data_IF_748912772921
#
_entry.id   IF_748912772921
#
_cell.length_a   1.000
_cell.length_b   1.000
_cell.length_c   1.000
_cell.angle_alpha   90.00
_cell.angle_beta   90.00
_cell.angle_gamma   90.00
#
_symmetry.space_group_name_H-M   'P 1'
#
loop_
_entity.id
_entity.type
_entity.pdbx_description
1 polymer ?
#
# COMPACT_ATOMS: atom_id res chain seq x y z
N UNK A 1 -2.93 15.68 13.59
CA UNK A 1 -1.26 15.05 12.23
C UNK A 1 -1.64 15.70 11.24
N UNK A 2 -0.65 16.90 10.48
CA UNK A 2 -0.51 17.74 9.55
C UNK A 2 -1.18 17.14 8.33
N UNK A 3 -1.84 16.77 7.37
CA UNK A 3 -2.04 16.11 6.36
C UNK A 3 -0.71 16.44 5.34
N UNK A 4 -0.80 15.39 4.28
CA UNK A 4 0.45 15.77 3.39
C UNK A 4 -0.41 16.53 2.66
N UNK A 5 -1.74 17.25 2.18
CA UNK A 5 -2.22 18.23 1.28
C UNK A 5 -2.40 19.87 1.93
N UNK A 6 -1.42 19.39 3.37
CA UNK A 6 -1.67 20.67 4.31
C UNK A 6 0.06 21.71 4.15
N UNK A 7 0.94 20.82 3.50
CA UNK A 7 1.85 21.62 3.18
C UNK A 7 2.17 22.05 2.36
N UNK A 8 1.81 23.75 2.36
CA UNK A 8 2.20 24.50 1.24
C UNK A 8 3.94 24.71 0.48
N UNK A 9 3.78 24.76 -1.00
CA UNK A 9 4.56 24.94 -1.55
C UNK A 9 4.56 26.36 -2.35
N UNK A 10 5.47 26.89 -2.35
CA UNK A 10 5.82 28.16 -3.02
C UNK A 10 7.02 28.54 -3.48
N UNK A 11 7.39 28.78 -5.04
CA UNK A 11 8.40 29.22 -5.79
C UNK A 11 8.92 30.24 -5.12
N UNK A 12 8.56 31.55 -4.44
CA UNK A 12 8.44 32.64 -3.81
C UNK A 12 9.43 32.18 -2.64
N UNK A 13 10.58 32.89 -2.14
CA UNK A 13 11.50 33.06 -0.79
C UNK A 13 10.55 33.06 0.44
N UNK A 14 9.50 34.05 0.07
CA UNK A 14 8.34 34.15 1.37
C UNK A 14 7.09 34.02 0.40
N UNK A 15 5.59 34.89 1.48
CA UNK A 15 4.49 34.51 1.24
C UNK A 15 4.06 35.91 2.13
N UNK A 16 3.70 36.76 0.98
CA UNK A 16 2.85 37.72 1.69
C UNK A 16 1.88 37.46 2.77
N UNK A 17 1.91 38.55 3.78
CA UNK A 17 1.03 38.75 4.92
C UNK A 17 1.83 36.99 6.06
N UNK A 18 2.47 36.63 5.36
CA UNK A 18 2.65 35.49 6.54
C UNK A 18 4.24 35.51 6.94
N UNK A 19 4.14 35.72 8.58
CA UNK A 19 5.66 35.33 8.96
C UNK A 19 5.88 33.61 9.33
N UNK A 20 7.35 33.71 8.38
CA UNK A 20 8.13 32.90 9.08
C UNK A 20 8.09 32.52 10.09
N UNK A 21 8.01 31.30 10.83
CA UNK A 21 8.73 31.11 12.29
C UNK A 21 9.98 30.47 12.60
N UNK A 22 10.22 29.73 11.77
CA UNK A 22 11.23 29.11 11.48
C UNK A 22 11.80 28.50 10.30
N UNK A 23 13.27 28.47 9.76
CA UNK A 23 13.66 27.98 8.68
C UNK A 23 14.39 26.23 9.79
N UNK A 24 14.04 25.61 8.74
CA UNK A 24 14.32 23.85 9.33
C UNK A 24 15.26 23.81 8.66
N UNK A 25 15.50 23.39 7.65
CA UNK A 25 16.47 22.84 6.60
C UNK A 25 16.06 23.38 5.06
N UNK A 26 16.91 22.75 4.06
CA UNK A 26 16.72 22.73 2.49
C UNK A 26 16.41 21.59 2.70
N UNK A 27 15.48 20.66 1.93
CA UNK A 27 14.99 19.85 1.31
C UNK A 27 15.12 19.40 -0.22
N UNK A 28 15.55 18.65 -0.30
CA UNK A 28 15.42 18.09 -2.09
C UNK A 28 14.73 16.93 -2.36
N UNK A 29 13.90 16.43 -3.32
CA UNK A 29 13.68 15.52 -4.51
C UNK A 29 14.36 15.27 -5.53
N UNK A 30 14.71 13.80 -5.91
CA UNK A 30 15.61 13.21 -7.42
C UNK A 30 14.46 12.27 -7.73
N UNK A 31 14.34 12.63 -9.22
CA UNK A 31 13.49 11.42 -10.13
C UNK A 31 14.45 11.60 -10.91
N UNK A 32 14.77 9.96 -11.26
CA UNK A 32 15.59 9.44 -12.62
C UNK A 32 14.42 8.65 -13.66
N UNK A 33 14.37 9.35 -14.71
CA UNK A 33 13.37 8.94 -15.52
C UNK A 33 14.54 8.71 -16.90
N UNK A 34 14.14 7.27 -17.09
CA UNK A 34 15.07 6.23 -18.09
C UNK A 34 14.33 6.68 -19.90
N UNK A 35 15.91 6.59 -20.39
CA UNK A 35 14.85 6.63 -22.07
C UNK A 35 14.09 5.41 -22.37
N UNK A 36 13.75 4.56 -21.93
CA UNK A 36 12.43 3.47 -22.05
C UNK A 36 11.46 3.92 -21.98
N UNK A 37 11.08 4.98 -20.56
CA UNK A 37 10.13 5.96 -20.60
C UNK A 37 10.43 6.51 -21.64
N UNK A 38 9.93 7.71 -22.15
CA UNK A 38 10.21 8.64 -23.84
C UNK A 38 10.55 7.44 -25.33
N UNK A 39 11.40 6.28 -25.53
CA UNK A 39 11.52 5.90 -26.37
C UNK A 39 9.82 4.96 -26.62
N UNK A 40 9.53 4.05 -25.83
CA UNK A 40 8.31 3.44 -26.08
C UNK A 40 7.28 4.28 -26.58
N UNK A 41 7.08 5.78 -26.61
CA UNK A 41 6.77 7.28 -26.30
C UNK A 41 6.63 7.74 -28.11
N UNK A 42 8.16 7.13 -28.38
CA UNK A 42 8.47 7.42 -29.87
C UNK A 42 8.26 6.51 -31.06
N UNK A 43 7.72 5.78 -30.64
CA UNK A 43 6.99 4.10 -31.34
C UNK A 43 5.34 4.49 -31.85
N UNK A 44 4.84 5.13 -30.74
CA UNK A 44 3.37 5.64 -30.58
C UNK A 44 3.30 7.18 -31.16
N UNK A 45 4.45 7.78 -31.48
CA UNK A 45 4.16 9.16 -32.20
C UNK A 45 4.29 9.34 -33.59
N UNK A 46 4.44 8.54 -34.39
CA UNK A 46 4.37 8.38 -35.93
C UNK A 46 3.01 8.58 -36.37
N UNK A 47 2.01 8.68 -35.99
CA UNK A 47 1.06 8.90 -36.79
C UNK A 47 0.00 9.88 -37.04
N UNK A 48 0.70 11.12 -36.11
CA UNK A 48 -0.17 12.66 -35.34
C UNK A 48 0.93 13.87 -36.10
N UNK A 49 0.47 14.24 -36.84
CA UNK A 49 1.03 15.50 -37.05
C UNK A 49 1.47 16.23 -36.65
N UNK A 50 2.28 17.13 -36.78
CA UNK A 50 2.50 18.95 -35.91
C UNK A 50 1.70 18.95 -34.40
N UNK A 51 1.90 19.11 -33.43
CA UNK A 51 1.86 20.01 -32.22
C UNK A 51 1.75 18.94 -31.27
N UNK A 52 2.98 19.80 -30.36
CA UNK A 52 3.34 19.41 -29.01
C UNK A 52 2.55 17.76 -28.31
N UNK A 53 3.56 16.97 -28.42
CA UNK A 53 3.09 15.84 -28.43
C UNK A 53 2.81 15.48 -26.75
N UNK A 54 0.93 15.53 -26.62
CA UNK A 54 0.59 15.50 -25.70
C UNK A 54 0.51 14.64 -24.17
N UNK A 55 1.25 13.22 -24.70
CA UNK A 55 1.59 12.53 -23.94
C UNK A 55 3.21 12.70 -23.26
N UNK A 56 3.96 13.42 -23.98
CA UNK A 56 5.21 13.64 -23.40
C UNK A 56 4.69 15.11 -22.08
N UNK A 57 4.05 15.99 -22.63
CA UNK A 57 4.08 16.84 -21.60
C UNK A 57 3.04 16.55 -20.56
N UNK A 58 2.56 15.29 -20.73
CA UNK A 58 1.52 14.78 -19.52
C UNK A 58 2.84 14.16 -18.57
N UNK A 59 3.82 13.65 -19.43
CA UNK A 59 4.74 12.99 -18.52
C UNK A 59 5.41 13.24 -17.42
N UNK A 60 6.14 14.85 -18.77
CA UNK A 60 6.73 16.21 -17.68
C UNK A 60 6.37 16.27 -17.04
N UNK A 61 4.32 16.71 -16.81
CA UNK A 61 3.62 17.19 -15.94
C UNK A 61 3.46 15.98 -14.53
N UNK A 62 3.70 15.03 -15.14
CA UNK A 62 3.57 13.61 -14.05
C UNK A 62 4.47 13.57 -13.59
N UNK A 63 5.97 13.62 -13.61
CA UNK A 63 7.17 13.86 -12.78
C UNK A 63 7.63 15.03 -12.23
N UNK A 64 7.24 16.35 -12.98
CA UNK A 64 6.95 17.53 -11.90
C UNK A 64 6.15 17.19 -10.82
N UNK A 65 5.03 17.53 -10.82
CA UNK A 65 4.03 16.45 -9.75
C UNK A 65 4.90 16.28 -8.77
N UNK A 66 5.47 14.91 -8.69
CA UNK A 66 6.25 13.57 -8.47
C UNK A 66 6.85 14.20 -7.43
N UNK A 67 7.89 15.44 -8.38
CA UNK A 67 8.87 15.64 -7.43
C UNK A 67 8.65 16.72 -6.09
N UNK A 68 7.87 17.49 -6.68
CA UNK A 68 6.96 18.50 -5.29
C UNK A 68 6.25 17.49 -4.46
N UNK A 69 5.59 16.67 -4.63
CA UNK A 69 4.88 15.69 -3.67
C UNK A 69 6.02 14.89 -2.69
N UNK A 70 7.36 14.63 -3.37
CA UNK A 70 8.26 14.20 -2.79
C UNK A 70 8.66 15.03 -1.86
N UNK A 71 9.46 16.35 -2.46
CA UNK A 71 9.58 17.71 -1.69
C UNK A 71 8.97 17.91 -0.21
N UNK A 72 7.22 17.95 -0.50
CA UNK A 72 6.48 18.32 0.85
C UNK A 72 6.47 16.87 1.56
N UNK A 73 6.99 15.66 1.44
CA UNK A 73 6.96 14.40 2.19
C UNK A 73 7.72 14.43 3.01
N UNK A 74 9.04 15.36 2.49
CA UNK A 74 10.78 15.39 2.84
C UNK A 74 10.62 16.43 4.02
N UNK A 75 9.77 17.52 3.69
CA UNK A 75 9.45 18.82 4.73
C UNK A 75 8.52 18.27 5.80
N UNK A 76 7.75 17.46 5.48
CA UNK A 76 6.42 16.89 6.30
C UNK A 76 7.54 15.84 7.24
N UNK A 77 8.25 14.92 6.97
CA UNK A 77 8.74 14.28 7.95
C UNK A 77 9.99 15.08 8.78
N UNK A 78 10.15 16.52 8.56
CA UNK A 78 11.03 17.20 9.56
C UNK A 78 10.13 17.87 10.40
N UNK A 79 8.70 17.93 10.48
CA UNK A 79 7.59 18.55 10.84
C UNK A 79 7.23 19.99 9.98
N UNK A 80 7.89 20.45 9.14
CA UNK A 80 7.48 21.90 8.42
C UNK A 80 5.73 21.65 7.96
N UNK A 81 5.51 23.09 7.93
CA UNK A 81 4.54 23.39 7.19
C UNK A 81 4.48 24.07 5.70
N UNK A 82 5.48 24.10 5.67
CA UNK A 82 5.59 25.19 3.78
C UNK A 82 6.97 24.84 3.42
N UNK A 83 6.94 24.58 2.28
CA UNK A 83 7.96 24.48 1.61
C UNK A 83 8.45 26.13 0.91
N UNK A 84 9.60 27.19 0.77
CA UNK A 84 9.61 28.22 0.04
C UNK A 84 10.60 28.02 -0.65
N UNK A 85 11.25 29.05 -1.95
CA UNK A 85 11.83 28.81 -2.71
C UNK A 85 11.99 27.82 -3.48
N UNK A 86 10.87 27.06 -3.71
CA UNK A 86 11.03 25.80 -4.28
C UNK A 86 11.35 26.08 -5.94
N UNK A 87 12.99 25.26 -6.72
CA UNK A 87 13.12 25.46 -7.76
C UNK A 87 13.10 23.81 -8.26
N UNK A 88 12.81 23.65 -9.19
CA UNK A 88 12.53 22.44 -10.12
C UNK A 88 13.73 22.56 -11.63
N UNK A 89 14.69 21.79 -11.14
CA UNK A 89 15.97 21.60 -12.34
C UNK A 89 15.35 20.20 -12.95
N UNK A 90 15.82 20.07 -14.25
CA UNK A 90 15.58 19.02 -15.57
C UNK A 90 17.11 18.85 -16.18
N UNK A 91 17.66 17.68 -15.79
CA UNK A 91 18.99 17.79 -16.33
C UNK A 91 19.17 16.41 -17.12
N UNK A 92 19.77 16.00 -18.48
CA UNK A 92 20.16 14.94 -19.06
C UNK A 92 21.16 14.42 -18.86
N UNK A 93 21.00 13.41 -18.12
CA UNK A 93 22.07 12.43 -17.87
C UNK A 93 22.28 11.12 -18.71
N UNK A 94 23.38 11.34 -19.63
CA UNK A 94 23.88 10.51 -21.26
C UNK A 94 24.86 9.92 -20.82
N UNK A 95 24.86 8.45 -20.99
CA UNK A 95 26.08 7.45 -20.72
C UNK A 95 25.54 6.06 -21.63
N UNK A 96 26.95 5.64 -22.83
CA UNK A 96 26.71 4.44 -23.14
C UNK A 96 25.32 4.05 -24.07
N UNK A 97 25.05 4.79 -25.04
CA UNK A 97 23.69 4.70 -25.77
C UNK A 97 22.09 5.32 -24.96
N UNK A 98 22.16 5.34 -23.63
CA UNK A 98 20.17 5.81 -22.65
C UNK A 98 21.00 6.88 -22.67
N UNK A 99 20.14 7.36 -22.51
CA UNK A 99 19.76 8.85 -21.83
C UNK A 99 18.58 8.84 -21.07
N UNK A 100 19.27 9.39 -19.95
CA UNK A 100 18.22 9.57 -18.55
C UNK A 100 17.93 10.84 -18.45
N UNK A 101 16.66 11.22 -18.07
CA UNK A 101 16.33 12.94 -17.43
C UNK A 101 16.42 12.67 -16.06
N UNK A 102 17.38 13.38 -15.28
CA UNK A 102 17.05 13.50 -13.45
C UNK A 102 16.09 14.98 -13.55
N UNK A 103 15.00 14.75 -12.60
CA UNK A 103 14.13 16.02 -12.34
C UNK A 103 15.16 16.01 -11.04
N UNK A 104 15.33 17.10 -10.45
CA UNK A 104 15.77 17.32 -9.11
C UNK A 104 14.93 18.78 -8.68
N UNK A 105 13.82 18.33 -7.60
CA UNK A 105 13.71 19.72 -6.75
C UNK A 105 14.40 19.99 -5.59
N UNK A 106 14.09 21.39 -5.42
CA UNK A 106 14.74 21.62 -4.11
C UNK A 106 14.50 23.27 -3.41
N UNK A 107 13.97 23.11 -2.16
CA UNK A 107 13.31 24.39 -1.75
C UNK A 107 13.81 24.13 -0.14
N UNK A 108 13.48 25.14 0.01
CA UNK A 108 13.69 25.25 2.12
C UNK A 108 11.95 24.96 2.49
N UNK A 109 12.43 23.98 3.74
CA UNK A 109 11.31 23.44 4.53
C UNK A 109 11.36 24.63 5.59
N UNK A 110 10.44 25.31 6.18
CA UNK A 110 9.79 26.72 6.93
C UNK A 110 8.58 26.10 7.91
N UNK A 111 8.34 26.55 9.20
CA UNK A 111 7.48 26.73 9.97
C UNK A 111 6.75 28.14 9.66
N UNK A 112 5.59 28.22 9.21
CA UNK A 112 4.78 29.60 9.00
C UNK A 112 4.38 29.69 10.25
N UNK A 113 3.86 30.56 10.98
CA UNK A 113 2.83 31.37 11.98
C UNK A 113 1.62 30.73 11.53
N UNK A 114 1.01 30.69 12.94
CA UNK A 114 -0.59 30.41 12.40
C UNK A 114 -1.83 31.19 12.70
N UNK A 115 -1.49 32.19 12.17
CA UNK A 115 -2.41 33.49 11.70
C UNK A 115 -3.00 33.05 10.27
N UNK A 116 -3.60 32.16 9.93
CA UNK A 116 -4.67 31.43 9.13
C UNK A 116 -5.90 31.01 9.12
N UNK A 117 -6.38 32.51 9.49
CA UNK A 117 -7.91 32.45 9.55
C UNK A 117 -8.32 32.52 8.28
N UNK A 118 -7.73 33.26 7.66
CA UNK A 118 -8.20 33.00 5.93
C UNK A 118 -6.79 32.32 5.22
N UNK A 119 -7.40 31.25 5.09
CA UNK A 119 -6.50 29.98 4.30
C UNK A 119 -6.90 31.25 2.22
N UNK A 120 -5.98 31.29 1.78
CA UNK A 120 -6.30 31.47 0.33
C UNK A 120 -6.58 30.21 0.20
N UNK A 121 -8.09 30.57 -0.65
CA UNK A 121 -8.98 30.07 -1.13
C UNK A 121 -8.21 28.91 -2.07
N UNK A 122 -7.50 27.85 -2.39
CA UNK A 122 -7.28 26.66 -3.34
C UNK A 122 -8.83 26.51 -3.36
N UNK A 123 -9.72 26.39 -4.58
CA UNK A 123 -10.88 26.23 -4.82
C UNK A 123 -10.65 24.40 -4.95
N UNK A 124 -11.69 24.27 -3.66
CA UNK A 124 -11.64 22.46 -3.87
C UNK A 124 -12.71 22.14 -5.11
N UNK A 125 -12.37 20.78 -5.14
CA UNK A 125 -11.92 20.12 -6.89
C UNK A 125 -13.27 19.71 -7.31
N UNK A 126 -14.35 20.65 -6.68
CA UNK A 126 -16.01 20.96 -7.25
C UNK A 126 -16.37 22.17 -7.40
N UNK A 127 -15.75 22.84 -7.39
CA UNK A 127 -16.05 24.29 -8.46
C UNK A 127 -16.45 23.58 -10.01
N UNK A 128 -18.09 23.82 -10.39
CA UNK A 128 -18.53 24.40 -11.55
C UNK A 128 -17.38 24.73 -12.24
N UNK A 129 -16.76 24.31 -13.02
CA UNK A 129 -15.64 24.84 -13.98
C UNK A 129 -16.35 26.02 -15.11
N UNK A 130 -16.02 27.14 -14.68
CA UNK A 130 -16.47 28.25 -15.78
C UNK A 130 -15.63 27.94 -17.40
N UNK A 131 -14.88 27.43 -17.36
CA UNK A 131 -14.18 26.82 -18.50
C UNK A 131 -13.40 25.37 -18.58
N UNK A 132 -14.11 24.22 -19.39
CA UNK A 132 -13.47 23.05 -19.66
C UNK A 132 -12.87 22.66 -20.48
N UNK A 133 -11.62 22.72 -20.45
CA UNK A 133 -10.48 22.18 -21.61
C UNK A 133 -10.99 20.74 -22.37
N UNK A 134 -11.01 20.89 -23.68
CA UNK A 134 -11.03 19.53 -24.45
C UNK A 134 -10.85 18.61 -23.81
N UNK A 135 -9.36 18.32 -23.18
CA UNK A 135 -8.11 17.38 -22.48
C UNK A 135 -9.46 16.57 -21.46
N UNK A 136 -9.97 17.51 -20.10
CA UNK A 136 -10.71 17.34 -19.26
C UNK A 136 -11.74 16.61 -19.42
N UNK A 137 -12.79 16.64 -21.17
CA UNK A 137 -13.67 15.97 -21.61
C UNK A 137 -13.15 14.69 -22.16
N UNK A 138 -11.98 14.62 -23.12
CA UNK A 138 -11.82 13.35 -23.43
C UNK A 138 -11.32 12.12 -22.39
N UNK A 139 -10.58 12.98 -20.76
CA UNK A 139 -10.33 12.24 -19.69
C UNK A 139 -11.77 11.68 -19.31
N UNK A 140 -12.96 12.51 -18.93
CA UNK A 140 -14.36 11.93 -18.75
C UNK A 140 -14.98 11.10 -19.68
N UNK A 141 -14.54 11.27 -21.23
CA UNK A 141 -14.95 10.43 -21.89
C UNK A 141 -14.62 9.05 -21.83
N UNK A 142 -13.26 8.81 -22.32
CA UNK A 142 -12.78 7.44 -21.97
C UNK A 142 -12.36 6.94 -20.55
N UNK A 143 -12.81 7.62 -19.39
CA UNK A 143 -13.15 7.05 -18.06
C UNK A 143 -14.79 6.74 -17.96
N UNK A 144 -15.80 7.32 -18.13
CA UNK A 144 -17.07 6.98 -18.76
C UNK A 144 -16.71 5.34 -19.97
N UNK A 145 -16.33 5.61 -20.77
CA UNK A 145 -16.11 4.08 -21.62
C UNK A 145 -15.88 3.03 -21.03
N UNK A 146 -14.61 3.50 -20.13
CA UNK A 146 -13.71 2.23 -19.60
C UNK A 146 -14.80 1.27 -18.51
N UNK A 147 -15.61 2.14 -17.81
CA UNK A 147 -16.67 2.03 -16.74
C UNK A 147 -17.28 1.27 -17.69
N UNK A 148 -18.32 1.53 -17.94
CA UNK A 148 -19.41 0.89 -19.21
C UNK A 148 -19.13 -0.16 -19.58
N UNK A 149 -17.84 -0.25 -20.14
CA UNK A 149 -17.39 -1.43 -20.73
C UNK A 149 -16.95 -2.36 -19.35
N UNK A 150 -16.67 -2.21 -18.28
CA UNK A 150 -16.15 -3.25 -17.39
C UNK A 150 -17.67 -3.54 -16.80
N UNK A 151 -18.42 -2.70 -16.75
CA UNK A 151 -19.62 -3.11 -16.13
C UNK A 151 -20.79 -3.95 -16.91
N UNK A 152 -20.35 -4.02 -18.46
CA UNK A 152 -21.04 -5.23 -19.37
C UNK A 152 -20.11 -6.28 -19.24
N UNK A 153 -18.57 -6.15 -19.03
CA UNK A 153 -17.95 -7.13 -19.20
C UNK A 153 -16.82 -7.41 -19.94
N UNK A 154 -17.21 -6.80 -20.67
CA UNK A 154 -16.09 -6.35 -22.23
C UNK A 154 -15.16 -5.58 -22.04
N UNK A 155 -14.59 -5.37 -20.74
CA UNK A 155 -13.32 -4.50 -20.90
C UNK A 155 -11.62 -5.20 -20.90
N UNK A 156 -11.36 -5.09 -22.20
CA UNK A 156 -10.14 -5.62 -22.39
C UNK A 156 -8.91 -5.32 -21.60
N UNK A 157 -8.46 -5.56 -20.11
CA UNK A 157 -7.37 -4.99 -19.46
C UNK A 157 -5.68 -4.89 -20.55
N UNK A 158 -5.65 -4.42 -21.53
CA UNK A 158 -4.43 -4.49 -22.32
C UNK A 158 -4.30 -3.17 -21.59
N UNK A 159 -2.67 -2.86 -22.28
CA UNK A 159 -1.38 -1.54 -21.49
C UNK A 159 -1.91 -0.49 -21.66
N UNK A 160 -2.79 0.26 -22.87
CA UNK A 160 -3.77 1.32 -22.46
C UNK A 160 -4.43 1.59 -21.26
N UNK A 161 -5.34 0.36 -21.30
CA UNK A 161 -6.48 0.44 -20.65
C UNK A 161 -5.56 0.60 -19.06
N UNK A 162 -4.89 -0.72 -18.59
CA UNK A 162 -3.60 -0.20 -17.51
C UNK A 162 -3.22 1.07 -17.16
N UNK A 163 -2.38 1.73 -18.29
CA UNK A 163 -2.38 3.22 -17.56
C UNK A 163 -2.96 4.09 -17.84
N UNK A 164 -3.93 3.99 -18.38
CA UNK A 164 -5.04 5.18 -18.26
C UNK A 164 -5.38 4.71 -16.96
N UNK A 165 -6.30 3.51 -16.54
CA UNK A 165 -7.04 3.27 -14.98
C UNK A 165 -6.14 3.58 -14.07
N UNK A 166 -4.96 3.32 -13.81
CA UNK A 166 -3.45 4.01 -13.11
C UNK A 166 -3.19 5.63 -12.77
N UNK A 167 -2.88 5.77 -14.44
CA UNK A 167 -3.04 7.43 -14.41
C UNK A 167 -3.87 8.33 -13.83
N UNK A 168 -5.15 7.65 -14.46
CA UNK A 168 -6.35 8.71 -13.51
C UNK A 168 -7.29 7.88 -12.30
N UNK A 169 -6.50 6.78 -11.41
CA UNK A 169 -6.69 6.51 -10.04
C UNK A 169 -8.18 6.08 -10.36
N UNK A 170 -8.54 5.42 -11.25
CA UNK A 170 -10.13 5.24 -11.39
C UNK A 170 -10.71 4.11 -10.61
N UNK A 171 -11.23 4.09 -9.21
CA UNK A 171 -11.32 3.40 -8.17
C UNK A 171 -12.73 2.38 -8.49
N UNK A 172 -13.35 3.24 -9.84
CA UNK A 172 -14.85 2.63 -10.07
C UNK A 172 -14.65 1.10 -10.64
N UNK A 173 -13.27 1.13 -11.48
CA UNK A 173 -13.12 -0.35 -11.85
C UNK A 173 -12.67 -1.41 -10.76
N UNK A 174 -12.51 -1.04 -9.44
CA UNK A 174 -12.41 -2.10 -8.58
C UNK A 174 -12.62 -3.35 -8.48
N UNK A 175 -14.20 -3.85 -8.48
CA UNK A 175 -15.29 -4.96 -8.30
C UNK A 175 -14.69 -5.80 -9.83
N UNK A 176 -14.41 -4.62 -10.55
CA UNK A 176 -14.19 -5.91 -12.15
C UNK A 176 -13.33 -6.38 -12.22
N UNK A 177 -11.99 -5.17 -11.69
CA UNK A 177 -10.77 -5.88 -11.40
C UNK A 177 -10.55 -7.31 -10.69
N UNK A 178 -11.32 -7.04 -9.27
CA UNK A 178 -11.84 -8.05 -8.70
C UNK A 178 -12.27 -9.52 -9.21
N UNK A 179 -13.20 -9.39 -9.93
CA UNK A 179 -13.94 -10.37 -10.57
C UNK A 179 -12.79 -11.18 -11.64
N UNK A 180 -12.12 -10.20 -12.59
CA UNK A 180 -11.30 -10.68 -13.35
C UNK A 180 -9.76 -11.57 -12.78
N UNK A 181 -9.52 -11.03 -11.44
CA UNK A 181 -8.49 -11.84 -10.61
C UNK A 181 -8.55 -12.83 -10.66
N UNK A 182 -10.45 -13.41 -9.58
CA UNK A 182 -10.38 -14.30 -9.44
C UNK A 182 -10.49 -15.32 -10.75
N UNK A 183 -11.45 -15.07 -11.84
CA UNK A 183 -11.47 -15.68 -13.65
C UNK A 183 -9.72 -16.24 -13.42
N UNK A 184 -8.42 -15.21 -13.39
CA UNK A 184 -7.47 -15.57 -13.96
C UNK A 184 -6.71 -16.67 -13.07
N UNK A 185 -6.33 -16.17 -11.23
CA UNK A 185 -6.42 -17.32 -10.49
C UNK A 185 -6.80 -18.92 -10.87
N UNK A 186 -8.31 -18.87 -10.79
CA UNK A 186 -9.70 -19.71 -11.57
C UNK A 186 -8.61 -20.80 -12.58
N UNK A 187 -8.38 -20.34 -13.62
CA UNK A 187 -7.68 -20.54 -14.93
C UNK A 187 -6.29 -20.44 -15.18
N UNK A 188 -5.29 -20.29 -14.01
CA UNK A 188 -3.55 -20.87 -14.62
C UNK A 188 -3.70 -21.91 -14.58
N UNK A 189 -4.14 -23.11 -14.24
CA UNK A 189 -4.13 -24.33 -15.10
C UNK A 189 -4.14 -24.27 -16.55
N UNK A 190 -4.79 -23.70 -17.02
CA UNK A 190 -5.11 -23.30 -18.65
C UNK A 190 -4.46 -22.45 -19.03
N UNK A 191 -3.83 -21.15 -18.19
CA UNK A 191 -3.34 -20.30 -18.95
C UNK A 191 -1.95 -20.19 -17.83
N UNK A 192 -1.02 -20.39 -17.73
CA UNK A 192 0.29 -20.90 -16.84
C UNK A 192 0.83 -19.25 -17.22
N UNK A 193 1.15 -18.20 -15.93
CA UNK A 193 1.58 -17.21 -16.09
C UNK A 193 0.58 -15.87 -16.21
N UNK A 194 -0.70 -16.58 -16.48
CA UNK A 194 -1.60 -15.35 -16.71
C UNK A 194 -1.88 -14.61 -15.25
N UNK A 195 -1.46 -15.09 -14.19
CA UNK A 195 -2.12 -14.75 -13.14
C UNK A 195 -0.99 -13.93 -12.61
N UNK A 196 0.06 -14.09 -12.87
CA UNK A 196 1.42 -13.47 -12.24
C UNK A 196 1.30 -11.86 -12.99
N UNK A 197 1.21 -12.18 -14.72
CA UNK A 197 0.72 -10.99 -15.18
C UNK A 197 -0.22 -10.20 -14.75
N UNK A 198 -1.40 -10.60 -14.37
CA UNK A 198 -2.30 -9.76 -14.14
C UNK A 198 -2.00 -8.87 -12.80
N UNK A 199 -1.09 -9.82 -12.08
CA UNK A 199 -0.86 -9.21 -10.60
C UNK A 199 -0.17 -8.30 -10.43
N UNK A 200 1.12 -8.27 -11.55
CA UNK A 200 1.93 -7.13 -11.45
C UNK A 200 1.45 -5.87 -12.23
N UNK A 201 0.22 -5.98 -12.93
CA UNK A 201 -0.25 -4.87 -13.57
C UNK A 201 -1.16 -4.46 -12.74
N UNK A 202 -1.75 -5.61 -11.87
CA UNK A 202 -2.71 -4.86 -10.82
C UNK A 202 -2.02 -4.28 -9.23
N UNK A 203 -1.01 -4.84 -8.85
CA UNK A 203 -0.09 -3.81 -7.87
C UNK A 203 0.06 -2.53 -8.30
N UNK A 204 0.32 -2.30 -9.23
CA UNK A 204 0.73 -0.87 -10.09
C UNK A 204 -0.01 -0.24 -9.95
N UNK A 205 -1.55 -0.95 -10.06
CA UNK A 205 -2.39 0.23 -10.13
C UNK A 205 -3.10 0.36 -8.82
N UNK A 206 -2.91 -0.60 -7.94
CA UNK A 206 -2.97 -0.46 -6.59
C UNK A 206 -2.27 0.54 -6.01
N UNK A 207 -0.51 0.81 -5.69
CA UNK A 207 -0.02 1.60 -5.34
C UNK A 207 0.09 2.57 -6.00
N UNK A 208 -0.57 3.41 -7.17
CA UNK A 208 -1.34 4.85 -7.51
C UNK A 208 -2.28 5.04 -6.99
N UNK A 209 -3.42 4.39 -6.28
CA UNK A 209 -4.50 4.47 -5.75
C UNK A 209 -4.33 5.34 -4.43
N UNK A 210 -4.95 6.28 -3.94
CA UNK A 210 -4.83 7.27 -2.83
C UNK A 210 -5.29 5.63 -1.57
N UNK A 211 -3.88 6.47 -0.51
CA UNK A 211 -4.17 5.26 0.50
C UNK A 211 -5.25 4.69 1.58
N UNK A 212 -6.10 5.66 2.04
CA UNK A 212 -7.62 5.23 2.32
C UNK A 212 -8.01 4.18 1.36
N UNK A 213 -7.92 4.39 0.03
CA UNK A 213 -9.04 3.60 -0.91
C UNK A 213 -8.56 2.13 -0.85
N UNK A 214 -6.76 1.98 -1.05
CA UNK A 214 -5.89 1.28 -1.39
C UNK A 214 -5.96 0.18 -0.09
N UNK A 215 -5.85 0.49 0.99
CA UNK A 215 -5.83 -0.03 2.20
C UNK A 215 -7.30 -0.56 2.65
N UNK A 216 -8.32 -0.16 2.82
CA UNK A 216 -9.79 -0.55 2.71
C UNK A 216 -10.08 -1.42 1.62
N UNK A 217 -9.51 -1.40 0.72
CA UNK A 217 -9.86 -2.46 -0.37
C UNK A 217 -8.97 -3.85 -0.35
N UNK A 218 -7.82 -3.42 -0.16
CA UNK A 218 -6.85 -4.84 0.14
C UNK A 218 -7.20 -5.91 1.71
N UNK A 219 -7.81 -4.55 2.50
CA UNK A 219 -7.56 -5.37 4.00
C UNK A 219 -9.01 -5.73 3.83
N UNK A 220 -9.97 -5.50 3.46
CA UNK A 220 -11.68 -5.87 3.09
C UNK A 220 -11.16 -7.14 2.35
N UNK A 221 -10.62 -7.06 1.16
CA UNK A 221 -10.28 -8.64 0.42
C UNK A 221 -9.54 -9.82 1.19
N UNK A 222 -8.80 -9.25 2.16
CA UNK A 222 -8.22 -10.33 3.07
C UNK A 222 -8.88 -11.01 3.79
N UNK A 223 -10.80 -10.24 4.20
CA UNK A 223 -11.05 -10.72 5.43
C UNK A 223 -12.81 -11.32 4.67
N UNK A 224 -11.99 -11.15 3.38
CA UNK A 224 -13.22 -12.27 2.74
C UNK A 224 -13.14 -13.76 2.44
N UNK A 225 -14.16 -14.44 1.97
CA UNK A 225 -13.97 -16.04 2.31
C UNK A 225 -12.87 -16.85 1.24
N UNK A 226 -12.76 -16.28 0.31
CA UNK A 226 -12.08 -16.56 -0.78
C UNK A 226 -10.41 -17.03 -0.45
N UNK A 227 -10.15 -17.90 -0.21
CA UNK A 227 -8.71 -17.81 0.38
C UNK A 227 -7.50 -17.55 -0.48
N UNK A 228 -8.05 -17.70 -1.97
CA UNK A 228 -6.25 -17.58 -2.98
C UNK A 228 -7.13 -16.20 -3.14
N UNK A 229 -7.88 -15.26 -3.20
CA UNK A 229 -7.60 -13.73 -2.84
C UNK A 229 -7.00 -13.21 -1.95
N UNK A 230 -7.61 -13.63 -0.91
CA UNK A 230 -7.26 -13.23 0.36
C UNK A 230 -5.62 -13.13 0.50
N UNK A 231 -4.82 -14.42 0.23
CA UNK A 231 -3.79 -14.69 -0.24
C UNK A 231 -2.75 -13.66 -1.01
N UNK A 232 -3.67 -13.41 -1.88
CA UNK A 232 -3.24 -12.20 -3.16
C UNK A 232 -3.30 -11.12 -2.56
N UNK A 233 -4.21 -10.31 -1.77
CA UNK A 233 -4.30 -9.27 -1.18
C UNK A 233 -3.00 -8.91 0.04
N UNK A 234 -3.08 -10.36 0.63
CA UNK A 234 -2.04 -10.29 1.92
C UNK A 234 -0.49 -10.26 1.11
N UNK A 235 -0.25 -10.85 -0.04
CA UNK A 235 1.02 -10.54 -0.78
C UNK A 235 1.00 -8.80 -1.42
N UNK A 236 -0.05 -8.43 -1.83
CA UNK A 236 0.12 -6.94 -2.15
C UNK A 236 0.86 -6.29 -0.86
N UNK A 237 0.00 -6.13 0.47
CA UNK A 237 -0.08 -5.42 1.28
C UNK A 237 1.50 -5.61 1.73
N UNK A 238 2.03 -6.89 1.60
CA UNK A 238 3.50 -7.16 1.96
C UNK A 238 4.72 -6.00 0.74
N UNK A 239 4.01 -6.84 -0.56
CA UNK A 239 5.14 -5.44 -1.52
C UNK A 239 5.32 -4.22 -1.61
N UNK A 240 4.29 -4.05 -1.13
CA UNK A 240 4.22 -2.24 -1.01
C UNK A 240 4.10 -1.66 0.41
N UNK A 241 4.57 -2.53 1.36
CA UNK A 241 4.71 -2.22 2.77
C UNK A 241 3.50 -1.18 3.40
N UNK A 242 2.67 -1.83 3.01
CA UNK A 242 1.38 -1.40 3.46
C UNK A 242 0.26 -2.18 4.56
N UNK A 243 1.56 -2.26 5.86
CA UNK A 243 0.91 -2.61 7.28
C UNK A 243 0.31 -1.49 7.86
N UNK A 244 -0.96 -1.83 8.34
CA UNK A 244 -1.79 -0.36 8.92
C UNK A 244 -2.44 -1.41 10.47
N UNK A 245 -1.79 -0.58 11.36
CA UNK A 245 -2.32 -1.26 12.72
C UNK A 245 -4.00 -1.62 12.70
N UNK A 246 -4.71 -0.56 12.35
CA UNK A 246 -6.03 -0.54 12.85
C UNK A 246 -6.99 -1.09 12.45
N UNK A 247 -6.38 -1.51 11.30
CA UNK A 247 -6.95 -2.66 10.30
C UNK A 247 -6.99 -4.25 10.44
N UNK A 248 -5.52 -4.15 10.77
CA UNK A 248 -4.77 -5.68 11.53
C UNK A 248 -5.83 -6.01 12.25
N UNK A 249 -6.13 -4.93 13.68
CA UNK A 249 -6.76 -5.36 14.91
C UNK A 249 -8.31 -5.62 14.32
N UNK A 250 -8.88 -5.39 13.42
CA UNK A 250 -10.28 -5.88 13.02
C UNK A 250 -9.51 -7.10 12.35
N UNK A 251 -8.96 -7.78 11.83
CA UNK A 251 -8.56 -9.13 11.61
C UNK A 251 -9.06 -9.48 12.66
N UNK A 252 -7.40 -9.70 13.42
CA UNK A 252 -7.18 -10.69 14.86
C UNK A 252 -8.01 -10.49 15.47
N UNK A 253 -9.22 -9.48 15.89
CA UNK A 253 -10.70 -9.60 16.36
C UNK A 253 -11.83 -10.31 15.89
N UNK A 254 -11.65 -10.59 14.38
CA UNK A 254 -12.60 -11.19 13.24
C UNK A 254 -13.50 -12.20 14.29
N UNK A 255 -14.57 -12.88 14.13
CA UNK A 255 -15.19 -14.26 14.75
C UNK A 255 -14.81 -14.96 14.06
N UNK A 256 -14.09 -15.24 12.92
CA UNK A 256 -13.40 -16.38 11.92
C UNK A 256 -12.00 -16.61 12.16
N UNK A 257 -11.84 -17.76 12.27
CA UNK A 257 -10.42 -17.84 12.88
C UNK A 257 -9.69 -18.17 11.36
N UNK A 258 -9.72 -18.61 10.80
CA UNK A 258 -9.06 -18.46 9.31
C UNK A 258 -8.85 -16.80 9.34
N UNK A 259 -9.78 -16.04 9.00
CA UNK A 259 -9.59 -14.05 9.20
C UNK A 259 -8.37 -13.89 10.23
N UNK A 260 -8.59 -14.36 11.59
CA UNK A 260 -7.30 -14.27 12.66
C UNK A 260 -6.32 -14.42 12.15
N UNK A 261 -6.46 -15.59 11.79
CA UNK A 261 -5.01 -16.48 11.33
C UNK A 261 -3.82 -15.30 10.01
N UNK A 262 -5.23 -14.70 9.32
CA UNK A 262 -4.13 -14.05 7.95
C UNK A 262 -3.90 -12.35 8.90
N UNK A 263 -4.67 -11.83 9.56
CA UNK A 263 -4.43 -11.10 11.04
C UNK A 263 -2.95 -11.16 11.44
N UNK A 264 -2.49 -12.63 11.84
CA UNK A 264 -1.29 -12.74 12.32
C UNK A 264 -0.38 -12.80 10.99
N UNK A 265 -0.30 -13.33 10.28
CA UNK A 265 0.99 -12.95 9.37
C UNK A 265 1.00 -11.23 8.33
N UNK A 266 -0.33 -10.90 8.41
CA UNK A 266 0.06 -9.38 8.11
C UNK A 266 0.96 -8.83 9.44
N UNK A 267 0.17 -9.02 10.98
CA UNK A 267 1.23 -8.15 11.69
C UNK A 267 2.62 -8.64 11.53
N UNK A 268 3.21 -9.30 10.85
CA UNK A 268 4.90 -9.43 10.53
C UNK A 268 5.14 -8.53 9.55
N UNK A 269 4.40 -7.87 8.77
CA UNK A 269 4.54 -6.84 7.52
C UNK A 269 5.19 -5.48 8.22
N UNK A 270 5.52 -4.99 6.91
CA UNK A 270 6.01 -3.61 7.35
C UNK A 270 4.96 -2.44 6.47
N UNK A 271 5.49 -1.23 6.69
CA UNK A 271 5.12 0.15 6.40
C UNK A 271 6.50 1.19 6.38
N UNK A 272 6.15 1.92 5.66
CA UNK A 272 6.77 2.82 5.13
C UNK A 272 8.02 3.30 6.14
N UNK A 273 7.41 3.89 7.59
CA UNK A 273 8.28 4.64 8.28
C UNK A 273 7.58 4.13 9.62
N UNK A 274 8.30 4.10 10.88
CA UNK A 274 8.10 4.09 11.83
C UNK A 274 8.26 5.10 12.71
N UNK A 275 7.31 5.84 13.92
CA UNK A 275 7.57 6.55 15.11
C UNK A 275 7.23 5.88 15.93
N UNK A 276 7.76 6.58 17.70
CA UNK A 276 7.49 6.44 18.95
C UNK A 276 5.98 6.07 19.06
N UNK A 277 5.21 6.39 18.42
CA UNK A 277 3.72 5.76 18.54
C UNK A 277 3.59 4.42 18.26
N UNK A 278 4.20 4.02 17.04
CA UNK A 278 4.16 3.04 16.32
C UNK A 278 5.12 1.49 17.35
N UNK A 279 5.72 2.43 18.02
CA UNK A 279 6.10 1.25 18.92
C UNK A 279 5.64 0.92 20.19
N UNK A 280 5.05 1.62 20.61
CA UNK A 280 3.83 1.03 21.57
C UNK A 280 2.54 0.60 21.35
N UNK A 281 2.12 1.31 19.54
CA UNK A 281 0.76 -0.03 19.24
C UNK A 281 1.58 -1.42 18.58
N UNK A 282 3.28 -2.15 18.60
CA UNK A 282 3.22 -2.93 18.40
C UNK A 282 3.30 -4.00 19.57
N UNK A 283 3.40 -3.09 20.97
CA UNK A 283 3.15 -3.83 22.27
C UNK A 283 1.69 -4.38 22.62
N UNK A 284 0.97 -3.19 21.79
CA UNK A 284 -0.20 -3.80 22.09
C UNK A 284 -0.97 -4.80 21.09
N UNK A 285 -0.88 -4.89 19.93
CA UNK A 285 -0.36 -6.10 18.91
C UNK A 285 0.22 -7.18 19.20
N UNK A 286 1.20 -7.41 20.05
CA UNK A 286 1.67 -8.23 20.79
C UNK A 286 0.62 -8.90 21.99
N UNK A 287 0.10 -8.18 22.71
CA UNK A 287 -0.69 -8.07 23.66
C UNK A 287 -1.61 -9.18 23.20
N UNK A 288 -2.52 -8.30 22.28
CA UNK A 288 -4.03 -8.98 21.46
C UNK A 288 -3.76 -10.27 21.03
N UNK A 289 -1.92 -10.48 20.17
CA UNK A 289 -2.24 -11.75 20.05
C UNK A 289 -2.08 -13.03 20.81
N UNK A 290 -1.43 -12.53 22.26
CA UNK A 290 -1.04 -13.84 23.35
C UNK A 290 -2.56 -14.04 23.51
N UNK A 291 -3.52 -12.40 23.74
CA UNK A 291 -4.70 -13.05 24.20
C UNK A 291 -5.69 -13.56 23.30
N UNK A 292 -6.08 -13.55 21.97
CA UNK A 292 -6.61 -13.62 21.01
C UNK A 292 -6.00 -15.17 20.42
N UNK A 293 -4.86 -15.96 20.79
CA UNK A 293 -4.60 -17.50 20.87
C UNK A 293 -4.17 -18.15 21.46
N UNK A 294 -5.69 -18.08 22.56
CA UNK A 294 -5.13 -19.30 23.50
C UNK A 294 -5.13 -20.58 23.44
N UNK A 295 -4.84 -21.59 23.90
CA UNK A 295 -5.03 -22.97 23.72
C UNK A 295 -6.67 -23.35 23.73
N UNK A 296 -6.80 -23.76 22.41
CA UNK A 296 -8.05 -24.42 22.01
C UNK A 296 -8.21 -26.14 22.48
N UNK A 297 -7.21 -27.02 22.56
CA UNK A 297 -7.75 -28.37 22.82
C UNK A 297 -7.71 -28.01 24.51
N UNK A 298 -7.61 -29.39 25.48
CA UNK A 298 -8.01 -29.63 26.82
C UNK A 298 -6.93 -30.34 27.07
N UNK A 299 -5.86 -30.30 27.84
CA UNK A 299 -4.74 -30.96 28.84
C UNK A 299 -5.61 -32.26 29.54
N UNK A 300 -5.48 -32.90 29.29
CA UNK A 300 -5.64 -34.59 30.26
C UNK A 300 -4.56 -35.27 30.31
N UNK A 301 -4.92 -35.80 31.42
CA UNK A 301 -3.99 -37.58 31.86
C UNK A 301 -4.18 -38.88 31.42
N UNK A 302 -3.54 -39.74 30.79
CA UNK A 302 -3.69 -40.72 30.35
C UNK A 302 -2.80 -41.96 31.10
N UNK A 303 -3.80 -42.93 32.31
CA UNK A 303 -3.09 -43.79 32.77
C UNK A 303 -2.82 -44.74 31.73
N UNK A 304 -1.40 -45.55 31.95
CA UNK A 304 -0.78 -46.82 31.28
C UNK A 304 -1.11 -47.89 31.82
N UNK A 305 -1.20 -48.74 30.63
CA UNK A 305 -1.66 -50.14 30.81
C UNK A 305 -1.23 -50.92 31.48
N UNK A 306 0.14 -50.44 31.96
CA UNK A 306 0.73 -51.54 33.02
C UNK A 306 1.79 -50.82 34.10
N UNK A 307 1.27 -49.64 33.91
CA UNK A 307 2.68 -49.01 35.13
C UNK A 307 1.52 -48.16 35.98
N UNK A 308 1.84 -47.53 36.95
CA UNK A 308 1.24 -46.17 38.25
C UNK A 308 1.99 -45.24 37.29
N UNK A 309 2.50 -44.98 36.26
CA UNK A 309 3.01 -43.65 35.44
C UNK A 309 1.81 -43.09 34.70
N UNK A 310 1.19 -42.48 35.11
CA UNK A 310 0.52 -41.27 34.15
C UNK A 310 1.14 -40.28 33.00
N UNK A 311 0.35 -40.52 32.01
CA UNK A 311 1.45 -39.30 30.74
C UNK A 311 0.66 -38.47 30.63
N UNK A 312 0.76 -37.13 30.63
CA UNK A 312 -0.25 -35.98 30.20
C UNK A 312 -0.22 -36.09 28.66
N UNK A 313 -1.34 -35.80 28.09
CA UNK A 313 -1.75 -35.91 27.00
C UNK A 313 -2.46 -34.63 26.36
N UNK A 314 -2.63 -34.30 25.29
CA UNK A 314 -4.21 -32.79 25.00
C UNK A 314 -5.14 -33.64 24.34
N UNK A 315 -6.26 -33.10 24.52
CA UNK A 315 -7.44 -33.34 23.67
C UNK A 315 -7.57 -32.13 22.91
N UNK A 316 -7.68 -32.57 21.58
CA UNK A 316 -7.99 -32.05 20.65
C UNK A 316 -9.62 -31.37 19.90
N UNK A 317 -9.67 -30.34 19.48
CA UNK A 317 -10.98 -29.91 19.25
C UNK A 317 -11.59 -30.87 18.30
N UNK A 318 -11.14 -31.85 17.43
CA UNK A 318 -11.28 -32.47 16.47
C UNK A 318 -11.70 -33.85 16.81
N UNK A 319 -11.50 -33.74 18.35
CA UNK A 319 -12.47 -34.97 19.26
C UNK A 319 -10.84 -36.43 19.49
N UNK A 320 -9.63 -35.94 18.97
CA UNK A 320 -8.33 -36.98 18.80
C UNK A 320 -7.32 -36.65 20.24
N UNK A 321 -7.15 -37.47 20.39
CA UNK A 321 -5.99 -37.44 21.61
C UNK A 321 -4.61 -37.57 21.53
N UNK A 322 -3.41 -36.83 21.61
CA UNK A 322 -2.73 -36.62 21.41
C UNK A 322 -1.75 -36.47 22.22
N UNK A 323 -0.37 -36.59 22.37
CA UNK A 323 0.90 -36.54 23.20
C UNK A 323 0.96 -34.67 23.35
N UNK A 324 1.68 -34.65 24.98
CA UNK A 324 1.87 -33.11 24.80
C UNK A 324 2.59 -32.79 23.46
N UNK A 325 2.96 -31.39 23.18
CA UNK A 325 3.98 -30.58 22.10
C UNK A 325 3.44 -31.51 20.87
N UNK A 326 2.60 -32.41 20.65
CA UNK A 326 2.37 -32.84 19.20
C UNK A 326 1.33 -32.04 18.64
N UNK A 327 1.52 -31.76 17.20
CA UNK A 327 0.57 -31.60 16.25
C UNK A 327 -0.98 -32.63 16.39
N UNK A 328 -1.99 -32.52 16.34
CA UNK A 328 -2.77 -33.65 16.16
C UNK A 328 -3.13 -34.42 14.61
N UNK A 329 -2.69 -36.03 15.47
CA UNK A 329 -2.98 -36.67 13.81
C UNK A 329 -3.97 -36.95 13.39
N UNK A 330 -4.90 -35.90 13.42
CA UNK A 330 -6.37 -36.00 12.48
C UNK A 330 -6.17 -34.92 11.90
N UNK A 331 -6.35 -33.49 12.48
CA UNK A 331 -6.52 -32.36 11.75
C UNK A 331 -5.45 -31.70 11.59
N UNK A 332 -3.97 -32.00 11.95
CA UNK A 332 -2.44 -31.92 11.69
C UNK A 332 -2.16 -30.47 12.02
N UNK A 333 -3.45 -30.07 13.43
CA UNK A 333 -3.63 -28.74 14.13
C UNK A 333 -2.48 -28.72 15.58
N UNK A 334 -1.80 -27.88 16.05
CA UNK A 334 -1.55 -27.79 17.40
C UNK A 334 -2.63 -27.46 18.47
N UNK A 335 -1.71 -27.41 19.31
CA UNK A 335 -3.24 -26.93 20.78
C UNK A 335 -3.51 -25.76 20.26
N UNK A 336 -3.17 -24.70 19.94
CA UNK A 336 -3.64 -23.36 19.72
C UNK A 336 -4.19 -23.22 18.07
N UNK A 337 -4.12 -24.07 17.41
CA UNK A 337 -5.17 -24.65 16.41
C UNK A 337 -4.54 -24.05 14.76
N UNK A 338 -2.88 -24.24 14.97
CA UNK A 338 -2.05 -23.92 13.64
C UNK A 338 -1.75 -25.23 13.14
N UNK A 339 -1.32 -25.27 11.98
CA UNK A 339 -1.00 -26.30 11.00
C UNK A 339 0.93 -25.98 11.15
N UNK A 340 1.23 -27.35 10.87
CA UNK A 340 2.70 -27.31 10.73
C UNK A 340 3.30 -26.21 10.01
N UNK A 341 2.88 -25.78 8.61
CA UNK A 341 3.61 -24.44 7.82
C UNK A 341 2.86 -23.50 8.11
N UNK A 342 2.00 -23.31 8.95
CA UNK A 342 1.09 -21.80 9.11
C UNK A 342 2.38 -21.63 10.03
N UNK A 343 2.11 -19.78 9.66
CA UNK A 343 2.73 -19.17 11.26
C UNK A 343 2.20 -18.98 12.19
N UNK A 344 2.41 -19.68 13.77
CA UNK A 344 1.88 -19.86 14.37
C UNK A 344 1.66 -18.39 15.43
N UNK A 345 1.07 -18.21 15.89
CA UNK A 345 0.72 -16.91 17.65
C UNK A 345 2.18 -16.44 17.95
N UNK A 346 3.07 -17.62 18.44
CA UNK A 346 4.18 -17.26 19.18
C UNK A 346 5.21 -16.75 18.27
N UNK A 347 5.39 -17.86 17.34
CA UNK A 347 6.62 -17.09 16.06
C UNK A 347 6.47 -15.46 15.49
N UNK A 348 4.82 -15.26 15.28
CA UNK A 348 4.86 -14.12 15.22
C UNK A 348 5.43 -12.62 16.00
N UNK A 349 4.67 -13.05 17.47
CA UNK A 349 4.80 -12.33 18.43
C UNK A 349 6.31 -12.19 18.92
N UNK A 350 7.10 -13.27 18.30
CA UNK A 350 8.69 -13.34 18.32
C UNK A 350 9.60 -12.16 17.65
N UNK A 351 9.27 -12.18 15.91
CA UNK A 351 9.07 -11.43 14.92
C UNK A 351 8.86 -9.76 15.33
N UNK A 352 7.89 -9.62 15.96
CA UNK A 352 7.38 -8.12 16.58
C UNK A 352 8.38 -7.73 17.30
N UNK A 353 8.56 -8.81 18.37
CA UNK A 353 9.58 -8.15 19.51
C UNK A 353 10.77 -7.74 18.52
N UNK A 354 11.86 -8.78 17.80
CA UNK A 354 12.76 -8.06 17.07
C UNK A 354 12.70 -6.84 16.51
N UNK A 355 11.25 -6.58 16.24
CA UNK A 355 11.18 -5.16 15.40
C UNK A 355 10.90 -4.20 16.05
N UNK A 356 10.24 -4.22 16.88
CA UNK A 356 10.07 -3.31 18.16
C UNK A 356 11.94 -3.11 18.68
N UNK A 357 12.65 -4.30 18.77
CA UNK A 357 14.10 -4.06 19.34
C UNK A 357 14.56 -3.18 18.16
N UNK A 358 14.96 -3.50 16.80
CA UNK A 358 15.38 -2.78 15.66
C UNK A 358 14.45 -1.11 15.42
N UNK A 359 13.69 -1.02 15.59
CA UNK A 359 13.35 0.01 15.61
C UNK A 359 13.23 1.03 17.07
N UNK A 360 13.90 0.54 17.97
CA UNK A 360 14.02 1.46 18.81
C UNK A 360 15.06 1.88 19.40
N UNK A 361 16.36 0.97 18.30
CA UNK A 361 17.37 1.48 18.49
C UNK A 361 17.40 2.79 17.94
N UNK A 362 16.91 2.88 16.57
CA UNK A 362 16.98 4.30 15.54
C UNK A 362 15.79 5.77 16.34
N UNK A 363 15.03 5.11 17.00
CA UNK A 363 14.14 6.32 17.72
C UNK A 363 14.42 6.66 18.91
N UNK A 364 15.40 6.13 19.59
CA UNK A 364 16.04 6.54 21.42
C UNK A 364 14.93 6.07 22.62
#
# INVERSE_FOLDING_TARGET
MTNRKDVLVVTTPSIDGVKIKSYIKPVSAHIVAGTNLFSDFLGSLTDVFGGRSQTYQKQLTSLYNEAIERVKQAALQLGANCVVGLKIDMDEISGKNKSMFMITAVGTAVILDKQLDDKPVIPESDETLDNVGMEKINVLRKKKEIIEKAERGDLKFNDDVWSFITAYQIKEVLPHLLKKYRDVITNEPSFPGSTEKFHNSFVRYIEALPDEIKLDFLYTGVAEQDGQIALKFSEIIKELNLFDFERNLKLLKNEDFVVQKRGIYIATYDKPSYNKKDVQNLHDLRSLIQLTFKERGIHAVKKTFLSSKEKEIWNCECGRVNDTDTFCNGCGRDIFGFKQHELDARTADDYIRQKIDLITEYLG
#
